data_IF_749773234813
#
_entry.id   IF_749773234813
#
_cell.length_a   1.000
_cell.length_b   1.000
_cell.length_c   1.000
_cell.angle_alpha   90.00
_cell.angle_beta   90.00
_cell.angle_gamma   90.00
#
_symmetry.space_group_name_H-M   'P 1'
#
loop_
_entity.id
_entity.type
_entity.pdbx_description
1 polymer ?
#
# COMPACT_ATOMS: atom_id res chain seq x y z
N UNK A 1 24.04 -23.60 -24.53
CA UNK A 1 22.92 -23.71 -22.59
C UNK A 1 22.95 -22.25 -22.09
N UNK A 2 22.34 -20.82 -22.27
CA UNK A 2 21.46 -20.94 -22.02
C UNK A 2 20.73 -21.21 -21.06
N UNK A 3 20.87 -20.78 -20.07
CA UNK A 3 20.28 -20.23 -18.88
C UNK A 3 20.76 -19.22 -17.62
N UNK A 4 20.71 -18.25 -18.21
CA UNK A 4 21.18 -16.80 -17.34
C UNK A 4 19.68 -16.30 -17.23
N UNK A 5 18.97 -16.38 -16.47
CA UNK A 5 17.87 -16.51 -15.82
C UNK A 5 17.99 -15.12 -14.60
N UNK A 6 17.87 -13.97 -15.38
CA UNK A 6 17.92 -12.82 -14.50
C UNK A 6 16.84 -12.97 -13.54
N UNK A 7 17.18 -12.94 -12.27
CA UNK A 7 16.16 -12.80 -11.34
C UNK A 7 15.96 -11.24 -10.89
N UNK A 8 14.99 -10.72 -11.73
CA UNK A 8 14.38 -9.50 -11.77
C UNK A 8 13.89 -9.18 -10.46
N UNK A 9 14.51 -8.28 -9.78
CA UNK A 9 14.17 -8.02 -8.22
C UNK A 9 12.52 -7.52 -8.76
N UNK A 10 11.14 -8.05 -7.77
CA UNK A 10 10.31 -8.19 -8.50
C UNK A 10 10.08 -6.78 -8.26
N UNK A 11 9.91 -6.03 -9.35
CA UNK A 11 9.83 -4.54 -9.12
C UNK A 11 8.01 -4.65 -9.58
N UNK A 12 7.53 -3.91 -8.63
CA UNK A 12 5.54 -3.85 -8.76
C UNK A 12 5.67 -3.75 -10.18
N UNK A 13 4.36 -4.42 -10.95
CA UNK A 13 4.29 -4.88 -11.80
C UNK A 13 3.77 -3.09 -12.56
N UNK A 14 4.50 -2.50 -13.38
CA UNK A 14 3.75 -1.30 -14.23
C UNK A 14 2.49 -0.95 -14.36
N UNK A 15 2.00 -2.57 -14.56
CA UNK A 15 0.78 -2.27 -15.43
C UNK A 15 -0.57 -1.96 -14.21
N UNK A 16 0.32 -3.20 -12.88
CA UNK A 16 -0.68 -3.22 -11.66
C UNK A 16 -0.65 -2.03 -10.43
N UNK A 17 0.65 -0.75 -10.95
CA UNK A 17 0.65 0.42 -9.73
C UNK A 17 -0.28 1.21 -10.55
N UNK A 18 -0.46 0.98 -11.83
CA UNK A 18 -1.46 2.18 -12.67
C UNK A 18 -2.85 2.12 -12.55
N UNK A 19 -3.32 0.60 -12.14
CA UNK A 19 -4.10 -0.04 -11.72
C UNK A 19 -4.19 0.65 -10.76
N UNK A 20 -3.67 0.75 -9.59
CA UNK A 20 -4.00 1.23 -8.46
C UNK A 20 -4.02 2.53 -8.18
N UNK A 21 -3.23 3.10 -9.23
CA UNK A 21 -3.58 5.16 -9.15
C UNK A 21 -4.86 5.23 -9.37
N UNK A 22 -5.43 4.59 -10.77
CA UNK A 22 -6.57 4.77 -11.58
C UNK A 22 -7.51 4.44 -10.48
N UNK A 23 -7.83 3.37 -9.57
CA UNK A 23 -8.63 2.86 -8.74
C UNK A 23 -8.53 3.98 -7.22
N UNK A 24 -7.27 4.23 -6.95
CA UNK A 24 -7.66 5.36 -5.79
C UNK A 24 -8.08 7.01 -6.46
N UNK A 25 -8.03 6.92 -7.53
CA UNK A 25 -8.35 8.37 -8.25
C UNK A 25 -9.41 8.38 -8.34
N UNK A 26 -10.36 7.22 -8.58
CA UNK A 26 -12.09 6.92 -8.98
C UNK A 26 -12.36 7.10 -7.40
N UNK A 27 -11.86 6.43 -6.32
CA UNK A 27 -12.87 6.32 -4.87
C UNK A 27 -12.73 7.50 -4.37
N UNK A 28 -11.79 8.60 -4.37
CA UNK A 28 -12.45 9.96 -4.24
C UNK A 28 -13.13 10.60 -5.08
N UNK A 29 -13.60 9.91 -6.83
CA UNK A 29 -14.39 10.54 -7.01
C UNK A 29 -13.87 11.37 -7.95
N UNK A 30 -12.32 11.26 -8.12
CA UNK A 30 -11.75 12.64 -8.82
C UNK A 30 -11.89 12.36 -10.14
N UNK A 31 -11.97 13.43 -11.01
CA UNK A 31 -10.93 13.82 -12.58
C UNK A 31 -9.63 13.96 -12.29
N UNK A 32 -9.01 13.87 -14.16
CA UNK A 32 -7.30 13.82 -13.76
C UNK A 32 -6.98 15.07 -13.13
N UNK A 33 -8.11 16.08 -13.63
CA UNK A 33 -7.76 17.55 -13.35
C UNK A 33 -7.78 18.02 -12.17
N UNK A 34 -8.75 17.34 -11.23
CA UNK A 34 -8.89 17.65 -9.96
C UNK A 34 -7.61 17.01 -8.81
N UNK A 35 -6.94 15.04 -9.47
CA UNK A 35 -5.69 14.87 -8.92
C UNK A 35 -4.54 16.06 -9.10
N UNK A 36 -4.62 16.72 -10.24
CA UNK A 36 -3.71 17.85 -10.62
C UNK A 36 -3.71 18.98 -9.55
N UNK A 37 -4.73 19.77 -9.68
CA UNK A 37 -4.84 20.81 -8.42
C UNK A 37 -4.15 20.31 -6.97
N UNK A 38 -4.88 19.15 -6.42
CA UNK A 38 -3.94 18.78 -5.42
C UNK A 38 -2.62 18.48 -5.31
N UNK A 39 -2.08 17.53 -6.68
CA UNK A 39 -0.97 17.66 -6.85
C UNK A 39 0.41 18.89 -6.75
N UNK A 40 -0.71 19.84 -7.33
CA UNK A 40 0.12 21.45 -7.43
C UNK A 40 -0.34 21.65 -6.08
N UNK A 41 -1.18 21.89 -5.09
CA UNK A 41 -1.21 22.31 -3.82
C UNK A 41 -0.06 21.54 -3.18
N UNK A 42 0.03 19.96 -3.21
CA UNK A 42 1.25 19.23 -1.98
C UNK A 42 2.22 20.09 -2.63
N UNK A 43 2.73 20.02 -4.10
CA UNK A 43 4.39 20.89 -4.68
C UNK A 43 3.97 22.08 -3.65
N UNK A 44 3.21 22.94 -3.77
CA UNK A 44 2.98 24.33 -3.43
C UNK A 44 3.82 24.49 -1.25
N UNK A 45 2.56 23.46 -0.91
CA UNK A 45 2.93 23.53 0.24
C UNK A 45 4.75 23.12 0.70
N UNK A 46 5.30 22.38 -0.10
CA UNK A 46 6.59 21.87 0.02
C UNK A 46 7.28 22.83 -0.59
N UNK A 47 7.07 23.79 -1.45
CA UNK A 47 7.85 24.59 -1.72
C UNK A 47 8.49 24.62 -3.29
N UNK A 48 7.91 23.79 -4.07
CA UNK A 48 8.85 23.01 -5.05
C UNK A 48 8.28 24.21 -5.78
N UNK A 49 9.13 23.93 -6.93
CA UNK A 49 9.48 25.21 -7.98
C UNK A 49 7.98 24.91 -8.98
N UNK A 50 7.17 25.87 -9.23
CA UNK A 50 5.95 25.97 -9.98
C UNK A 50 6.00 24.89 -11.45
N UNK A 51 5.14 24.05 -12.04
CA UNK A 51 5.59 23.46 -13.35
C UNK A 51 4.23 23.47 -13.95
N UNK A 52 4.52 24.05 -15.34
CA UNK A 52 3.23 24.08 -15.92
C UNK A 52 2.21 23.34 -16.16
N UNK A 53 1.23 23.70 -15.83
CA UNK A 53 -0.43 22.45 -15.61
C UNK A 53 -0.17 21.53 -16.38
N UNK A 54 -0.09 22.08 -17.72
CA UNK A 54 -0.38 21.26 -18.89
C UNK A 54 0.96 20.08 -18.56
N UNK A 55 2.31 20.02 -18.09
CA UNK A 55 3.20 18.97 -17.85
C UNK A 55 2.46 18.11 -16.94
N UNK A 56 2.10 18.57 -15.59
CA UNK A 56 1.62 17.84 -14.54
C UNK A 56 0.40 16.59 -15.11
N UNK A 57 -0.77 17.35 -15.99
CA UNK A 57 -2.05 16.63 -16.95
C UNK A 57 -0.87 15.69 -17.24
N UNK A 58 -0.06 15.92 -18.34
CA UNK A 58 0.62 14.72 -18.95
C UNK A 58 1.38 13.49 -18.65
N UNK A 59 2.01 13.69 -17.39
CA UNK A 59 2.66 12.96 -16.69
C UNK A 59 1.95 12.15 -15.63
N UNK A 60 0.77 12.72 -15.01
CA UNK A 60 -0.16 12.09 -14.25
C UNK A 60 -0.81 11.03 -15.33
N UNK A 61 -1.19 11.27 -16.55
CA UNK A 61 -1.93 10.15 -18.17
C UNK A 61 -0.77 9.25 -17.79
N UNK A 62 0.83 9.64 -18.21
CA UNK A 62 1.55 8.80 -18.43
C UNK A 62 1.78 7.45 -17.24
N UNK A 63 1.67 8.10 -16.20
CA UNK A 63 1.72 7.15 -14.54
C UNK A 63 0.63 6.32 -14.70
N UNK A 64 -0.61 6.67 -15.10
CA UNK A 64 -2.03 6.03 -15.12
C UNK A 64 -1.85 5.09 -16.48
N UNK A 65 -1.17 5.21 -17.53
CA UNK A 65 -0.82 4.22 -18.70
C UNK A 65 0.40 3.46 -18.18
N UNK A 66 1.41 3.13 -17.18
CA UNK A 66 2.18 2.17 -16.64
C UNK A 66 3.20 2.93 -16.86
N UNK A 67 3.87 4.70 -17.09
CA UNK A 67 4.98 4.98 -17.23
C UNK A 67 5.54 5.24 -15.48
N UNK A 68 6.90 4.56 -15.16
CA UNK A 68 7.47 4.76 -14.13
C UNK A 68 7.42 5.88 -13.19
N UNK A 69 6.81 6.55 -12.46
CA UNK A 69 7.30 7.88 -11.19
C UNK A 69 8.11 7.70 -11.11
N UNK A 70 8.84 9.09 -10.76
CA UNK A 70 9.82 8.59 -10.12
C UNK A 70 9.85 8.72 -8.17
N UNK A 71 11.14 8.89 -7.74
CA UNK A 71 10.83 8.88 -6.16
C UNK A 71 10.19 10.38 -5.67
N UNK A 72 10.23 11.50 -6.14
CA UNK A 72 9.71 12.83 -5.92
C UNK A 72 8.12 12.50 -6.34
N UNK A 73 7.85 11.90 -7.55
CA UNK A 73 6.42 11.84 -7.90
C UNK A 73 5.53 10.93 -7.10
N UNK A 74 6.65 9.79 -6.78
CA UNK A 74 5.82 8.79 -5.84
C UNK A 74 4.57 9.49 -4.74
N UNK A 75 5.82 10.33 -3.45
CA UNK A 75 5.88 11.22 -2.73
C UNK A 75 4.51 12.13 -2.52
N UNK A 76 4.84 12.83 -3.93
CA UNK A 76 3.60 13.71 -4.48
C UNK A 76 2.50 13.34 -4.55
N UNK A 77 2.41 12.17 -5.37
CA UNK A 77 0.91 11.32 -5.34
C UNK A 77 0.45 10.72 -4.63
N UNK A 78 1.26 10.42 -3.58
CA UNK A 78 1.03 9.36 -2.33
C UNK A 78 0.29 10.31 -1.59
N UNK A 79 1.08 11.61 -1.34
CA UNK A 79 0.88 12.77 -0.22
C UNK A 79 -0.79 13.51 -1.21
N UNK A 80 -1.08 13.61 -2.14
CA UNK A 80 -2.05 14.32 -2.76
C UNK A 80 -3.51 13.26 -2.61
N UNK A 81 -3.39 11.87 -3.05
CA UNK A 81 -4.22 10.78 -2.89
C UNK A 81 -4.59 10.06 -1.32
N UNK A 82 -3.79 10.74 0.31
CA UNK A 82 -3.94 10.33 1.16
C UNK A 82 -3.40 8.96 1.20
N UNK A 83 -2.60 8.60 0.88
CA UNK A 83 -2.18 6.96 0.50
C UNK A 83 -0.66 6.57 1.09
N UNK A 84 -0.48 5.49 1.45
CA UNK A 84 0.98 5.19 1.63
C UNK A 84 1.61 5.26 0.01
N UNK A 85 2.87 5.62 0.47
CA UNK A 85 3.59 4.97 -1.28
C UNK A 85 3.63 3.49 -1.33
N UNK A 86 3.94 2.84 -0.17
CA UNK A 86 3.54 1.44 -0.59
C UNK A 86 2.36 0.80 -0.75
N UNK A 87 1.69 1.28 -0.62
CA UNK A 87 -0.13 1.10 -0.88
C UNK A 87 -0.62 1.02 -2.28
N UNK A 88 -0.06 2.35 -3.01
CA UNK A 88 -0.11 2.49 -3.91
C UNK A 88 0.84 2.25 -5.17
N UNK A 89 1.98 2.13 -4.88
CA UNK A 89 3.18 1.98 -5.66
C UNK A 89 3.64 0.49 -5.51
N UNK A 90 3.29 -0.08 -4.72
CA UNK A 90 4.14 -1.85 -4.35
C UNK A 90 5.04 -1.79 -2.76
N UNK A 91 5.35 -2.29 -2.11
CA UNK A 91 6.95 -2.79 -1.15
C UNK A 91 7.81 -3.18 -1.91
N UNK A 92 8.61 -1.90 -2.19
CA UNK A 92 10.42 -2.29 -2.87
C UNK A 92 11.06 -3.58 -1.69
N UNK A 93 11.25 -4.79 -2.15
CA UNK A 93 11.78 -5.53 -1.26
C UNK A 93 13.05 -5.08 -1.32
N UNK A 94 13.96 -5.36 0.14
CA UNK A 94 15.58 -4.43 -0.25
C UNK A 94 16.02 -5.78 -0.94
N UNK A 95 16.52 -5.69 -1.80
CA UNK A 95 17.34 -7.07 -2.30
C UNK A 95 18.71 -7.09 -1.86
N UNK A 96 19.05 -6.33 -0.43
CA UNK A 96 20.04 -6.52 0.58
C UNK A 96 19.91 -7.34 1.43
N UNK A 97 19.09 -7.78 2.01
CA UNK A 97 18.52 -9.29 2.78
C UNK A 97 19.71 -10.14 2.37
N UNK A 98 20.52 -10.78 3.38
CA UNK A 98 21.23 -11.53 3.24
C UNK A 98 20.29 -13.15 2.79
N UNK A 99 20.29 -13.57 1.68
CA UNK A 99 19.53 -14.88 1.30
C UNK A 99 19.81 -15.83 2.55
N UNK A 100 18.78 -16.46 3.35
CA UNK A 100 18.61 -17.01 3.93
C UNK A 100 19.10 -18.08 3.97
N UNK A 101 20.04 -18.13 5.13
CA UNK A 101 21.34 -19.64 4.91
C UNK A 101 20.43 -20.71 5.21
N UNK A 102 19.82 -21.45 4.07
CA UNK A 102 19.46 -22.97 4.16
C UNK A 102 20.26 -24.02 4.89
N UNK A 103 20.50 -23.89 6.28
CA UNK A 103 21.10 -24.88 6.87
C UNK A 103 20.20 -26.17 6.96
N UNK A 104 20.84 -27.26 5.89
CA UNK A 104 20.45 -28.60 6.50
C UNK A 104 20.29 -29.03 7.47
N UNK A 105 19.71 -28.89 8.57
CA UNK A 105 20.15 -29.40 9.81
C UNK A 105 19.04 -30.98 9.83
N UNK A 106 19.40 -31.91 9.99
CA UNK A 106 18.42 -33.11 10.00
C UNK A 106 17.49 -32.65 11.21
N UNK A 107 16.29 -32.50 10.62
CA UNK A 107 14.77 -32.36 11.43
C UNK A 107 14.50 -33.72 11.83
N UNK A 108 15.13 -34.27 12.94
CA UNK A 108 14.14 -35.19 13.50
C UNK A 108 12.49 -34.95 14.42
N UNK A 109 11.78 -35.93 14.40
CA UNK A 109 10.84 -35.82 15.19
C UNK A 109 10.71 -35.16 16.17
N UNK A 110 11.51 -35.10 17.46
CA UNK A 110 11.20 -34.19 18.64
C UNK A 110 11.59 -33.05 18.43
N UNK A 111 12.54 -32.45 17.07
CA UNK A 111 12.69 -31.24 16.65
C UNK A 111 11.90 -30.53 16.19
N UNK A 112 10.84 -31.77 15.61
CA UNK A 112 9.32 -30.75 14.94
C UNK A 112 8.33 -30.61 15.84
N UNK A 113 8.34 -31.27 17.07
CA UNK A 113 7.40 -31.36 18.33
C UNK A 113 7.44 -29.91 18.92
N UNK A 114 8.89 -29.44 19.10
CA UNK A 114 9.40 -28.54 19.88
C UNK A 114 8.95 -27.28 18.72
N UNK A 115 9.38 -27.19 17.46
CA UNK A 115 8.61 -26.26 16.45
C UNK A 115 7.65 -25.58 16.67
N UNK A 116 6.24 -27.16 16.84
CA UNK A 116 5.06 -27.01 16.63
C UNK A 116 4.37 -26.34 18.15
N UNK A 117 4.98 -26.76 18.88
CA UNK A 117 4.88 -26.51 20.42
C UNK A 117 5.53 -24.91 20.86
N UNK A 118 5.94 -24.23 20.30
CA UNK A 118 6.86 -23.00 19.84
C UNK A 118 5.58 -21.94 19.18
N UNK A 119 5.40 -22.74 17.85
CA UNK A 119 4.77 -22.29 17.01
C UNK A 119 2.98 -22.13 17.31
N UNK A 120 2.36 -22.60 18.34
CA UNK A 120 1.48 -23.10 19.05
C UNK A 120 1.30 -22.12 20.06
N UNK A 121 2.27 -21.85 20.82
CA UNK A 121 2.65 -20.64 21.80
C UNK A 121 2.47 -19.39 21.41
N UNK A 122 3.33 -19.05 19.85
CA UNK A 122 3.32 -18.01 19.36
C UNK A 122 2.03 -17.80 19.03
N UNK A 123 1.15 -18.27 18.04
CA UNK A 123 -0.42 -17.90 17.79
C UNK A 123 -0.84 -17.59 19.23
N UNK A 124 -0.78 -18.34 20.37
CA UNK A 124 -1.30 -17.89 21.40
C UNK A 124 -1.10 -16.66 21.84
N UNK A 125 0.33 -16.12 21.73
CA UNK A 125 0.55 -15.04 22.82
C UNK A 125 -0.36 -13.74 21.37
N UNK A 126 0.11 -14.21 20.51
CA UNK A 126 -0.65 -13.13 19.49
C UNK A 126 -2.26 -13.15 19.32
N UNK A 127 -2.73 -14.11 19.95
CA UNK A 127 -4.19 -14.25 19.82
C UNK A 127 -4.62 -13.34 21.07
N UNK A 128 -4.15 -12.89 21.98
CA UNK A 128 -4.42 -12.22 23.65
C UNK A 128 -4.19 -10.50 23.49
N UNK A 129 -3.62 -10.13 22.23
CA UNK A 129 -3.27 -8.54 22.00
C UNK A 129 -4.06 -7.86 20.87
N UNK A 130 -5.29 -7.97 21.15
CA UNK A 130 -6.37 -7.28 20.29
C UNK A 130 -8.17 -7.31 21.30
N UNK A 131 -8.18 -6.31 22.10
CA UNK A 131 -9.77 -6.79 22.81
C UNK A 131 -10.24 -5.64 21.31
N UNK A 132 -11.17 -6.36 20.46
CA UNK A 132 -12.20 -5.48 19.29
C UNK A 132 -13.05 -4.95 20.18
N UNK A 133 -12.99 -3.96 21.07
CA UNK A 133 -14.42 -3.71 21.64
C UNK A 133 -15.33 -3.37 20.93
N UNK A 134 -16.58 -3.88 20.59
CA UNK A 134 -18.21 -4.33 20.06
C UNK A 134 -18.44 -2.54 20.48
N UNK A 135 -18.60 -1.87 19.02
CA UNK A 135 -18.95 -0.15 19.11
C UNK A 135 -20.64 -0.62 19.59
N UNK A 136 -21.05 -0.30 20.83
CA UNK A 136 -22.78 -0.83 20.60
C UNK A 136 -23.52 0.67 19.78
N UNK A 137 -23.39 0.19 18.91
CA UNK A 137 -24.95 1.56 17.87
C UNK A 137 -26.05 2.29 19.18
N UNK A 138 -25.46 3.11 19.46
CA UNK A 138 -26.37 3.82 19.91
C UNK A 138 -27.23 4.49 18.61
N UNK A 139 -28.18 3.61 18.24
CA UNK A 139 -28.95 4.40 16.86
C UNK A 139 -29.90 4.73 18.05
N UNK A 140 -30.19 6.57 18.17
CA UNK A 140 -31.64 7.12 18.16
C UNK A 140 -32.83 6.89 17.64
N UNK A 141 -34.05 6.06 18.76
CA UNK A 141 -35.01 5.63 17.77
C UNK A 141 -35.83 6.95 18.73
N UNK A 142 -36.06 8.08 18.05
CA UNK A 142 -37.38 9.23 17.66
C UNK A 142 -38.42 8.56 17.10
N UNK A 143 -39.49 7.82 17.67
CA UNK A 143 -40.70 7.36 17.48
C UNK A 143 -41.90 8.04 18.28
N UNK A 144 -42.68 8.98 18.28
CA UNK A 144 -43.99 9.61 18.73
C UNK A 144 -44.61 8.88 19.14
N UNK A 145 -45.22 8.90 20.60
CA UNK A 145 -46.43 8.64 20.54
C UNK A 145 -47.47 9.96 21.21
N UNK A 146 -48.29 10.15 20.52
CA UNK A 146 -49.65 11.07 21.00
C UNK A 146 -50.20 9.80 21.48
N UNK A 147 -50.70 10.39 22.90
CA UNK A 147 -52.27 10.41 23.95
C UNK A 147 -51.98 11.35 24.91
N UNK A 148 -53.06 12.19 25.05
CA UNK A 148 -53.42 12.86 26.08
C UNK A 148 -52.83 14.19 26.35
#
# INVERSE_FOLDING_TARGET
MRENQRVAAAAPDLPETAQRLRAARKEWGWTQHDLMNEVEKVRSRRGLTPIVPGSICRQIKAFEQGAKPGPLWRELLAEALQEDEDHLFGLTIDGALPRPLLVQTPVNADVLAVIMAQRAAHIRANTFSVPITPVLSLTATWSQSRNC
#
